data_IF_273778618415
#
_entry.id   IF_273778618415
#
_cell.length_a   1.000
_cell.length_b   1.000
_cell.length_c   1.000
_cell.angle_alpha   90.00
_cell.angle_beta   90.00
_cell.angle_gamma   90.00
#
_symmetry.space_group_name_H-M   'P 1'
#
loop_
_entity.id
_entity.type
_entity.pdbx_description
1 polymer ?
#
# COMPACT_ATOMS: atom_id res chain seq x y z
N UNK A 1 -2.83 -37.03 5.74
CA UNK A 1 -3.54 -35.81 6.77
C UNK A 1 -3.93 -34.65 6.36
N UNK A 2 -5.15 -34.04 6.90
CA UNK A 2 -5.20 -32.82 5.96
C UNK A 2 -4.80 -32.04 7.03
N UNK A 3 -3.80 -31.02 6.26
CA UNK A 3 -3.17 -29.97 7.25
C UNK A 3 -3.65 -29.25 7.33
N UNK A 4 -3.62 -28.74 8.70
CA UNK A 4 -4.47 -28.15 9.37
C UNK A 4 -3.80 -26.07 9.02
N UNK A 5 -4.16 -25.42 8.12
CA UNK A 5 -4.01 -24.50 8.04
C UNK A 5 -3.87 -23.21 9.07
N UNK A 6 -3.21 -22.88 9.86
CA UNK A 6 -3.58 -22.05 10.91
C UNK A 6 -3.99 -20.48 10.65
N UNK A 7 -3.72 -20.52 9.29
CA UNK A 7 -4.52 -18.95 8.75
C UNK A 7 -5.49 -18.84 8.58
N UNK A 8 -6.48 -19.95 8.85
CA UNK A 8 -7.72 -20.11 8.49
C UNK A 8 -8.57 -20.63 9.91
N UNK A 9 -7.66 -20.24 10.84
CA UNK A 9 -8.21 -20.32 12.88
C UNK A 9 -9.15 -19.43 12.70
N UNK A 10 -10.48 -19.75 12.93
CA UNK A 10 -12.13 -19.30 12.98
C UNK A 10 -11.45 -18.38 14.92
N UNK A 11 -11.50 -17.02 14.27
CA UNK A 11 -11.49 -16.14 15.71
C UNK A 11 -12.41 -15.79 16.05
N UNK A 12 -12.79 -15.65 17.14
CA UNK A 12 -13.89 -14.91 18.23
C UNK A 12 -13.77 -12.87 17.75
N UNK A 13 -14.64 -12.32 17.84
CA UNK A 13 -15.48 -11.25 17.56
C UNK A 13 -13.94 -10.03 18.23
N UNK A 14 -13.47 -10.77 19.79
CA UNK A 14 -12.84 -9.68 20.43
C UNK A 14 -11.25 -9.91 19.97
N UNK A 15 -11.10 -11.16 19.21
CA UNK A 15 -9.42 -11.32 18.81
C UNK A 15 -9.72 -10.32 17.06
N UNK A 16 -10.60 -10.82 16.60
CA UNK A 16 -11.03 -9.91 15.60
C UNK A 16 -10.76 -8.70 15.43
N UNK A 17 -11.55 -7.93 16.86
CA UNK A 17 -11.63 -6.41 16.72
C UNK A 17 -10.28 -5.70 17.44
N UNK A 18 -9.44 -6.72 18.10
CA UNK A 18 -8.07 -6.39 18.30
C UNK A 18 -6.88 -6.16 17.24
N UNK A 19 -7.10 -7.03 15.73
CA UNK A 19 -6.59 -6.78 14.94
C UNK A 19 -7.40 -5.88 13.42
N UNK A 20 -8.17 -5.70 14.12
CA UNK A 20 -9.21 -4.68 12.38
C UNK A 20 -8.13 -3.53 12.66
N UNK A 21 -7.42 -2.71 13.55
CA UNK A 21 -6.58 -1.66 13.12
C UNK A 21 -5.25 -1.84 12.13
N UNK A 22 -4.78 -3.39 12.17
CA UNK A 22 -3.53 -3.81 11.53
C UNK A 22 -4.12 -3.79 9.98
N UNK A 23 -5.48 -4.72 10.30
CA UNK A 23 -5.80 -4.17 8.76
C UNK A 23 -6.22 -3.17 7.99
N UNK A 24 -6.38 -2.33 8.66
CA UNK A 24 -6.89 -1.06 8.32
C UNK A 24 -5.66 -0.18 7.90
N UNK A 25 -4.37 -0.43 8.96
CA UNK A 25 -2.74 0.23 8.63
C UNK A 25 -1.98 -0.54 7.49
N UNK A 26 -2.75 -1.61 6.98
CA UNK A 26 -2.20 -2.24 5.84
C UNK A 26 -0.96 -3.11 6.69
N UNK A 27 -0.89 -3.15 7.77
CA UNK A 27 0.35 -3.90 8.91
C UNK A 27 -0.35 -5.74 9.13
N UNK A 28 -0.89 -5.78 8.76
CA UNK A 28 -1.29 -7.31 8.67
C UNK A 28 -0.56 -8.26 7.79
N UNK A 29 0.00 -9.08 7.77
CA UNK A 29 0.25 -10.66 7.26
C UNK A 29 -0.53 -11.10 6.27
N UNK A 30 -0.57 -12.02 5.48
CA UNK A 30 -1.00 -12.79 4.54
C UNK A 30 -2.39 -13.24 5.55
N UNK A 31 -1.49 -13.97 6.73
CA UNK A 31 -2.13 -15.01 8.21
C UNK A 31 -3.20 -13.98 8.13
N UNK A 32 -3.02 -13.36 9.10
CA UNK A 32 -4.00 -12.09 9.70
C UNK A 32 -4.98 -11.95 8.93
N UNK A 33 -4.65 -11.28 7.88
CA UNK A 33 -5.82 -10.70 6.75
C UNK A 33 -6.63 -11.53 5.88
N UNK A 34 -6.11 -13.32 6.18
CA UNK A 34 -7.10 -14.48 5.52
C UNK A 34 -7.73 -14.59 6.65
N UNK A 35 -8.15 -14.98 8.12
CA UNK A 35 -8.42 -14.66 9.22
C UNK A 35 -9.76 -14.30 9.09
N UNK A 36 -8.76 -12.63 9.31
CA UNK A 36 -9.88 -11.20 9.34
C UNK A 36 -10.95 -11.13 8.23
N UNK A 37 -10.73 -11.57 7.14
CA UNK A 37 -11.79 -11.21 6.10
C UNK A 37 -12.58 -12.88 5.65
N UNK A 38 -12.22 -13.92 6.66
CA UNK A 38 -13.04 -15.08 7.11
C UNK A 38 -14.25 -15.03 7.36
N UNK A 39 -13.75 -13.92 8.69
CA UNK A 39 -14.13 -13.73 9.98
C UNK A 39 -15.72 -12.22 9.72
N UNK A 40 -15.26 -11.44 8.65
CA UNK A 40 -15.74 -10.41 8.57
C UNK A 40 -16.92 -10.46 7.07
N UNK A 41 -16.21 -11.45 6.62
CA UNK A 41 -17.85 -12.43 5.85
C UNK A 41 -19.09 -12.88 6.63
N UNK A 42 -18.85 -13.27 7.94
CA UNK A 42 -19.86 -14.50 8.45
C UNK A 42 -20.57 -13.02 9.64
N UNK A 43 -19.38 -12.16 10.39
CA UNK A 43 -19.79 -11.26 11.08
C UNK A 43 -20.20 -9.81 10.96
N UNK A 44 -21.83 -9.40 10.68
CA UNK A 44 -21.85 -8.07 10.26
C UNK A 44 -21.68 -6.98 11.44
N UNK A 45 -21.43 -7.39 12.78
CA UNK A 45 -21.04 -5.96 13.70
C UNK A 45 -19.29 -5.67 13.23
N UNK A 46 -18.75 -7.06 13.62
CA UNK A 46 -17.30 -6.69 12.76
C UNK A 46 -16.97 -5.78 11.69
N UNK A 47 -17.85 -5.96 10.84
CA UNK A 47 -17.91 -5.20 9.70
C UNK A 47 -18.45 -3.70 9.71
N UNK A 48 -18.91 -3.67 10.37
CA UNK A 48 -19.36 -2.65 10.90
C UNK A 48 -18.69 -1.75 11.16
N UNK A 49 -17.86 -2.59 12.48
CA UNK A 49 -16.47 -1.57 13.13
C UNK A 49 -15.36 -1.30 12.32
N UNK A 50 -15.21 -2.12 11.30
CA UNK A 50 -13.94 -2.34 10.48
C UNK A 50 -14.10 -0.68 9.48
N UNK A 51 -15.37 -0.76 8.80
CA UNK A 51 -15.93 0.22 7.98
C UNK A 51 -15.77 1.37 8.88
N UNK A 52 -16.09 1.94 10.11
CA UNK A 52 -15.96 2.90 10.96
C UNK A 52 -14.59 3.21 11.53
N UNK A 53 -13.64 1.89 11.68
CA UNK A 53 -12.35 2.45 11.71
C UNK A 53 -11.86 3.10 10.45
N UNK A 54 -11.89 2.52 9.33
CA UNK A 54 -11.38 3.21 7.58
C UNK A 54 -11.82 3.96 7.60
N UNK A 55 -13.17 4.74 7.96
CA UNK A 55 -14.11 6.54 7.44
C UNK A 55 -13.30 7.26 9.13
N UNK A 56 -13.18 7.06 10.10
CA UNK A 56 -12.21 7.35 10.91
C UNK A 56 -10.83 7.98 10.33
N UNK A 57 -9.78 6.65 10.25
CA UNK A 57 -9.18 7.02 9.11
C UNK A 57 -8.35 7.81 8.28
N UNK A 58 -9.55 7.60 7.26
CA UNK A 58 -9.81 8.51 6.21
C UNK A 58 -9.99 10.08 6.51
N UNK A 59 -11.10 10.59 7.40
CA UNK A 59 -11.36 11.79 7.84
C UNK A 59 -9.99 12.51 8.49
N UNK A 60 -9.32 11.47 9.65
CA UNK A 60 -7.83 11.63 10.03
C UNK A 60 -7.02 12.25 8.84
N UNK A 61 -6.33 11.55 7.76
CA UNK A 61 -5.72 11.10 6.78
C UNK A 61 -5.56 12.62 5.92
N UNK A 62 -7.09 12.89 5.64
CA UNK A 62 -7.38 14.20 5.17
C UNK A 62 -7.29 15.25 5.75
N UNK A 63 -7.55 15.40 6.95
CA UNK A 63 -7.12 16.47 8.06
C UNK A 63 -5.84 17.09 8.43
N UNK A 64 -4.72 15.96 8.36
CA UNK A 64 -3.74 15.65 9.49
C UNK A 64 -3.08 15.72 8.08
N UNK A 65 -2.60 16.07 7.04
CA UNK A 65 -1.82 15.54 5.93
C UNK A 65 -0.87 17.31 5.44
N UNK A 66 0.03 16.95 6.34
CA UNK A 66 1.10 18.46 5.70
C UNK A 66 1.73 17.52 3.85
N UNK A 67 1.55 18.98 2.94
CA UNK A 67 2.13 18.53 1.77
C UNK A 67 3.66 17.86 1.62
N UNK A 68 3.49 17.20 1.21
CA UNK A 68 5.31 16.61 1.16
C UNK A 68 6.28 17.67 0.38
N UNK A 69 7.09 18.32 0.52
CA UNK A 69 8.14 19.06 0.04
C UNK A 69 7.79 18.58 -1.64
N UNK A 70 8.00 19.87 -2.04
CA UNK A 70 8.04 19.50 -3.53
C UNK A 70 9.72 18.50 -4.06
N UNK A 71 10.53 18.91 -3.87
CA UNK A 71 11.94 18.25 -3.77
C UNK A 71 11.65 16.69 -3.56
N UNK A 72 10.98 15.98 -2.23
CA UNK A 72 11.39 15.46 -2.14
C UNK A 72 10.15 14.52 -3.08
N UNK A 73 8.94 14.77 -3.16
CA UNK A 73 8.22 14.22 -4.38
C UNK A 73 8.62 14.23 -5.54
N UNK A 74 9.51 15.02 -6.22
CA UNK A 74 10.16 15.16 -7.13
C UNK A 74 11.44 13.84 -7.17
N UNK A 75 12.21 13.60 -6.33
CA UNK A 75 13.18 12.48 -6.41
C UNK A 75 12.32 11.46 -6.02
N UNK A 76 11.46 10.86 -5.17
CA UNK A 76 10.77 9.68 -4.77
C UNK A 76 9.62 9.78 -6.46
N UNK A 77 9.47 10.34 -7.35
CA UNK A 77 9.01 10.08 -8.48
C UNK A 77 9.51 9.52 -9.59
N UNK A 78 10.52 10.16 -9.44
CA UNK A 78 12.29 9.30 -10.09
C UNK A 78 12.59 8.24 -9.63
N UNK A 79 12.93 7.82 -8.15
CA UNK A 79 13.02 6.72 -7.77
C UNK A 79 12.09 5.49 -7.62
N UNK A 80 10.53 5.98 -7.69
CA UNK A 80 9.92 4.90 -8.32
C UNK A 80 9.66 4.64 -9.59
N UNK A 81 9.60 5.54 -10.51
CA UNK A 81 9.17 5.49 -11.90
C UNK A 81 10.86 4.44 -12.68
N UNK A 82 11.62 4.29 -11.41
CA UNK A 82 13.08 4.05 -12.31
C UNK A 82 12.88 1.96 -12.00
N UNK A 83 13.33 1.59 -13.12
CA UNK A 83 12.71 0.36 -13.41
C UNK A 83 14.10 -0.58 -14.05
N UNK A 84 14.62 -1.19 -12.88
CA UNK A 84 16.06 -1.81 -13.05
C UNK A 84 15.78 -3.46 -14.00
N UNK A 85 16.32 -3.67 -15.24
CA UNK A 85 16.31 -4.69 -16.12
C UNK A 85 17.71 -5.68 -15.71
N UNK A 86 17.99 -6.40 -14.85
CA UNK A 86 18.35 -7.36 -15.25
C UNK A 86 18.93 -8.45 -16.09
N UNK A 87 19.51 -8.77 -17.02
CA UNK A 87 19.86 -9.85 -18.07
C UNK A 87 21.38 -10.08 -17.65
N UNK A 88 20.65 -12.01 -17.72
CA UNK A 88 21.76 -12.66 -17.13
C UNK A 88 22.18 -13.65 -18.59
N UNK A 89 23.03 -13.54 -18.76
CA UNK A 89 23.44 -14.45 -20.13
C UNK A 89 23.80 -15.83 -19.69
N UNK A 90 23.63 -16.60 -20.48
CA UNK A 90 23.74 -18.32 -21.06
C UNK A 90 25.34 -18.94 -19.73
N UNK A 91 26.06 -17.71 -20.06
CA UNK A 91 27.69 -17.98 -19.49
C UNK A 91 27.60 -17.14 -17.68
N UNK A 92 26.76 -17.06 -17.43
CA UNK A 92 26.28 -16.22 -15.77
C UNK A 92 26.96 -14.75 -15.46
N UNK A 93 27.01 -14.17 -16.43
CA UNK A 93 27.63 -12.70 -17.03
C UNK A 93 26.14 -12.46 -16.39
N UNK A 94 25.46 -10.84 -15.94
CA UNK A 94 24.96 -10.45 -15.56
C UNK A 94 24.62 -8.86 -15.77
N UNK A 95 24.06 -8.53 -16.47
CA UNK A 95 24.20 -6.97 -16.90
C UNK A 95 22.89 -6.38 -16.09
N UNK A 96 23.08 -5.27 -15.57
CA UNK A 96 22.05 -4.64 -14.91
C UNK A 96 21.86 -3.08 -15.71
N UNK A 97 20.56 -3.26 -16.39
CA UNK A 97 20.45 -2.06 -17.23
C UNK A 97 19.32 -0.99 -16.29
N UNK A 98 19.57 0.05 -16.43
CA UNK A 98 19.20 1.32 -14.95
C UNK A 98 18.14 2.18 -16.10
N UNK A 99 17.37 2.02 -16.04
CA UNK A 99 16.09 3.11 -17.19
C UNK A 99 15.55 3.83 -16.20
N UNK A 100 15.35 5.44 -16.62
CA UNK A 100 14.23 5.75 -16.19
C UNK A 100 13.63 6.92 -17.16
N UNK A 101 12.12 7.02 -16.97
CA UNK A 101 11.59 7.57 -18.07
C UNK A 101 11.76 9.41 -17.24
N UNK A 102 12.11 9.70 -17.84
CA UNK A 102 11.79 11.11 -17.30
C UNK A 102 10.80 12.56 -18.58
N UNK A 103 9.93 12.71 -17.96
CA UNK A 103 8.82 13.77 -18.95
C UNK A 103 9.16 14.72 -18.97
N UNK A 104 9.65 15.84 -19.12
CA UNK A 104 9.71 16.93 -19.83
C UNK A 104 8.40 17.55 -19.96
N UNK A 105 8.14 18.60 -18.67
CA UNK A 105 7.01 19.54 -18.87
C UNK A 105 7.83 20.69 -19.72
N UNK A 106 7.01 21.24 -20.32
CA UNK A 106 7.45 22.10 -21.88
C UNK A 106 6.83 23.61 -20.55
N UNK A 107 8.03 24.30 -20.25
CA UNK A 107 7.13 25.61 -19.80
C UNK A 107 6.88 26.66 -20.68
N UNK A 108 5.92 26.60 -21.39
CA UNK A 108 4.84 27.62 -21.78
C UNK A 108 5.24 28.93 -21.14
N UNK A 109 5.91 30.04 -21.47
CA UNK A 109 5.83 31.10 -21.07
C UNK A 109 4.73 31.88 -20.93
N UNK A 110 3.73 32.08 -20.44
CA UNK A 110 2.98 33.17 -20.01
C UNK A 110 3.73 34.47 -20.33
N UNK A 111 3.86 34.99 -21.50
CA UNK A 111 3.83 36.38 -21.55
C UNK A 111 2.97 37.42 -20.99
N UNK A 112 3.20 38.25 -19.47
CA UNK A 112 2.46 39.69 -18.97
C UNK A 112 2.97 40.34 -19.78
N UNK A 113 1.84 41.14 -20.25
CA UNK A 113 1.85 42.57 -21.13
C UNK A 113 0.43 43.03 -20.23
N UNK A 114 0.56 44.00 -19.39
CA UNK A 114 0.04 45.27 -19.12
C UNK A 114 -1.11 45.85 -19.27
#
# INVERSE_FOLDING_TARGET
MREHDPRLDRIDCEAARRDLSLLVDLECDDACRSRLEHHLAGCPHCRELFLSERRLKAKLSSSCCEKAPSGLRERLMVEIRRTTVTTTDADGTTVVHRTTTVHRRNAEGHHRTE
#
